data_IF_724190057254
#
_entry.id   IF_724190057254
#
_cell.length_a   1.000
_cell.length_b   1.000
_cell.length_c   1.000
_cell.angle_alpha   90.00
_cell.angle_beta   90.00
_cell.angle_gamma   90.00
#
_symmetry.space_group_name_H-M   'P 1'
#
loop_
_entity.id
_entity.type
_entity.pdbx_description
1 polymer ?
#
# COMPACT_ATOMS: atom_id res chain seq x y z
N UNK A 1 5.83 -8.06 -8.18
CA UNK A 1 5.76 -6.90 -7.93
C UNK A 1 4.89 -6.68 -7.33
N UNK A 2 4.51 -5.63 -6.66
CA UNK A 2 2.83 -5.22 -5.91
C UNK A 2 2.43 -3.53 -6.18
N UNK A 3 0.98 -4.09 -7.05
CA UNK A 3 0.72 -2.69 -7.66
C UNK A 3 -0.98 -2.25 -7.08
N UNK A 4 -1.05 -1.63 -6.41
CA UNK A 4 -2.24 -0.73 -5.79
C UNK A 4 -2.67 0.35 -6.21
N UNK A 5 -3.69 0.86 -6.22
CA UNK A 5 -4.30 2.36 -6.80
C UNK A 5 -4.42 3.22 -4.98
N UNK A 6 -4.92 4.63 -5.53
CA UNK A 6 -4.96 5.81 -4.90
C UNK A 6 -5.90 6.65 -5.46
N UNK A 7 -6.66 7.20 -4.65
CA UNK A 7 -7.66 8.53 -4.89
C UNK A 7 -7.53 9.18 -4.75
N UNK A 8 -7.65 10.36 -6.10
CA UNK A 8 -6.79 11.47 -6.12
C UNK A 8 -7.86 12.44 -5.61
N UNK A 9 -8.85 12.50 -4.70
CA UNK A 9 -9.57 13.51 -4.03
C UNK A 9 -9.88 13.58 -2.44
N UNK A 10 -9.95 14.87 -1.93
CA UNK A 10 -9.84 14.45 -0.74
C UNK A 10 -11.35 14.48 -0.10
N UNK A 11 -11.77 13.87 0.91
CA UNK A 11 -10.80 13.30 2.13
C UNK A 11 -10.28 11.47 1.62
N UNK A 12 -10.35 11.05 0.70
CA UNK A 12 -10.08 9.55 0.35
C UNK A 12 -8.86 9.73 0.01
N UNK A 13 -8.07 10.95 -1.14
CA UNK A 13 -6.57 10.78 -0.90
C UNK A 13 -5.31 10.45 0.53
N UNK A 14 -6.34 10.19 1.18
CA UNK A 14 -5.08 9.46 2.43
C UNK A 14 -5.43 8.18 2.59
N UNK A 15 -5.81 7.25 1.60
CA UNK A 15 -6.29 6.10 1.27
C UNK A 15 -5.58 5.47 0.95
N UNK A 16 -5.01 4.05 0.31
CA UNK A 16 -5.13 3.59 -0.45
C UNK A 16 -5.93 2.10 -0.74
N UNK A 17 -5.89 1.67 -1.98
CA UNK A 17 -7.20 0.47 -2.34
C UNK A 17 -6.44 -0.47 -2.48
N UNK A 18 -6.37 -1.20 -2.40
CA UNK A 18 -6.08 -2.96 -2.98
C UNK A 18 -7.16 -4.09 -3.38
N UNK A 19 -7.16 -4.20 -4.39
CA UNK A 19 -8.19 -5.34 -4.57
C UNK A 19 -7.51 -6.44 -4.14
N UNK A 20 -8.42 -7.65 -4.01
CA UNK A 20 -8.56 -8.42 -3.04
C UNK A 20 -7.76 -9.46 -4.68
N UNK A 21 -6.96 -10.62 -4.29
CA UNK A 21 -6.26 -11.06 -4.90
C UNK A 21 -6.66 -13.03 -4.36
N UNK A 22 -5.56 -13.80 -5.38
CA UNK A 22 -5.49 -15.18 -5.04
C UNK A 22 -4.21 -15.00 -3.63
N UNK A 23 -4.05 -16.29 -3.04
CA UNK A 23 -3.59 -16.52 -1.97
C UNK A 23 -2.06 -15.76 -1.87
N UNK A 24 -1.62 -16.48 -3.15
CA UNK A 24 -0.20 -16.37 -3.43
C UNK A 24 0.15 -14.62 -3.60
N UNK A 25 -0.85 -13.90 -4.12
CA UNK A 25 -0.54 -12.57 -4.35
C UNK A 25 -1.12 -11.98 -2.60
N UNK A 26 -1.86 -12.75 -2.30
CA UNK A 26 -1.46 -11.80 -0.43
C UNK A 26 -0.99 -12.22 -0.26
N UNK A 27 0.35 -13.37 -0.08
CA UNK A 27 1.44 -13.59 0.57
C UNK A 27 2.79 -13.02 0.25
N UNK A 28 2.53 -12.20 -0.99
CA UNK A 28 3.21 -11.25 -1.57
C UNK A 28 3.33 -9.87 -1.11
N UNK A 29 1.67 -9.75 -0.68
CA UNK A 29 1.11 -8.30 -0.32
C UNK A 29 1.96 -8.65 0.99
N UNK A 30 1.68 -9.33 1.83
CA UNK A 30 1.72 -9.57 3.43
C UNK A 30 3.77 -9.22 3.55
N UNK A 31 4.43 -9.72 2.61
CA UNK A 31 5.48 -9.91 2.56
C UNK A 31 6.24 -8.35 2.55
N UNK A 32 5.55 -7.30 1.41
CA UNK A 32 5.83 -6.09 1.07
C UNK A 32 5.38 -5.58 1.77
N UNK A 33 4.40 -5.56 2.40
CA UNK A 33 3.42 -4.02 2.95
C UNK A 33 4.32 -3.43 4.35
N UNK A 34 4.76 -4.44 5.09
CA UNK A 34 5.61 -3.88 6.33
C UNK A 34 6.59 -2.64 5.71
N UNK A 35 7.34 -3.30 4.98
CA UNK A 35 8.67 -2.01 4.84
C UNK A 35 8.21 -1.40 3.76
N UNK A 36 7.19 -1.17 2.94
CA UNK A 36 6.63 0.08 2.43
C UNK A 36 5.70 1.00 3.50
N UNK A 37 5.24 0.57 4.42
CA UNK A 37 5.07 1.47 5.44
C UNK A 37 5.87 2.14 6.53
N UNK A 38 7.30 1.36 6.66
CA UNK A 38 8.31 2.07 7.23
C UNK A 38 8.94 3.22 6.34
N UNK A 39 9.29 2.88 4.81
CA UNK A 39 9.63 4.23 4.01
C UNK A 39 8.68 4.98 4.28
N UNK A 40 7.75 4.69 3.99
CA UNK A 40 6.38 6.23 3.77
C UNK A 40 6.57 6.64 5.32
N UNK A 41 6.73 6.22 6.93
CA UNK A 41 6.84 6.70 7.67
C UNK A 41 7.73 7.81 7.71
N UNK A 42 9.20 7.18 7.67
CA UNK A 42 10.71 7.69 7.29
C UNK A 42 10.45 9.05 6.47
N UNK A 43 9.76 9.12 5.01
CA UNK A 43 9.45 9.77 4.28
C UNK A 43 8.72 11.09 4.72
N UNK A 44 7.66 10.64 5.67
CA UNK A 44 6.59 11.60 5.97
C UNK A 44 7.27 12.29 7.76
N UNK A 45 8.02 11.55 7.83
CA UNK A 45 9.17 12.38 9.29
C UNK A 45 10.15 13.60 8.62
N UNK A 46 10.37 13.58 6.89
CA UNK A 46 11.08 14.79 6.66
C UNK A 46 9.96 16.10 5.77
#
# INVERSE_FOLDING_TARGET
DVFVRMPGVAPLDRCIRISAGPEDQLDVLAEALPGALADARDSAAR
#
